data_IF_979265702841
#
_entry.id   IF_979265702841
#
_cell.length_a   1.000
_cell.length_b   1.000
_cell.length_c   1.000
_cell.angle_alpha   90.00
_cell.angle_beta   90.00
_cell.angle_gamma   90.00
#
_symmetry.space_group_name_H-M   'P 1'
#
loop_
_entity.id
_entity.type
_entity.pdbx_description
1 polymer ?
#
# COMPACT_ATOMS: atom_id res chain seq x y z
N UNK A 1 14.95 5.88 -14.18
CA UNK A 1 13.20 6.32 -14.79
C UNK A 1 12.63 6.61 -13.71
N UNK A 2 12.10 7.58 -12.67
CA UNK A 2 11.40 7.90 -11.89
C UNK A 2 9.83 6.80 -12.32
N UNK A 3 9.34 5.67 -11.80
CA UNK A 3 8.07 4.97 -11.88
C UNK A 3 7.27 5.17 -11.46
N UNK A 4 7.25 6.54 -10.42
CA UNK A 4 6.53 6.84 -9.69
C UNK A 4 5.12 8.12 -9.92
N UNK A 5 5.40 8.62 -10.96
CA UNK A 5 4.63 9.55 -11.48
C UNK A 5 3.54 9.93 -12.58
N UNK A 6 3.51 8.62 -12.96
CA UNK A 6 2.03 8.16 -13.68
C UNK A 6 0.93 7.52 -13.37
N UNK A 7 1.06 6.25 -12.24
CA UNK A 7 0.64 5.76 -11.89
C UNK A 7 -0.54 5.92 -10.79
N UNK A 8 -1.66 6.25 -10.94
CA UNK A 8 -3.10 6.08 -10.24
C UNK A 8 -3.43 4.59 -10.01
N UNK A 9 -3.29 4.67 -8.80
CA UNK A 9 -3.56 3.06 -7.85
C UNK A 9 -4.87 3.61 -7.17
N UNK A 10 -5.47 3.25 -6.90
CA UNK A 10 -7.04 2.93 -6.44
C UNK A 10 -7.44 1.87 -6.13
N UNK A 11 -7.68 1.42 -4.49
CA UNK A 11 -8.36 0.18 -3.59
C UNK A 11 -9.67 0.72 -3.92
N UNK A 12 -10.65 0.21 -4.16
CA UNK A 12 -11.97 -0.62 -3.76
C UNK A 12 -12.31 -1.66 -3.52
N UNK A 13 -12.72 -1.79 -1.98
CA UNK A 13 -12.63 -2.35 -0.59
C UNK A 13 -14.25 -3.42 -1.59
N UNK A 14 -14.15 -4.56 -2.16
CA UNK A 14 -15.32 -5.77 -2.12
C UNK A 14 -15.06 -6.82 -1.13
N UNK A 15 -16.28 -7.24 -0.73
CA UNK A 15 -15.89 -8.25 0.00
C UNK A 15 -14.88 -9.85 0.19
N UNK A 16 -13.92 -9.55 -0.59
CA UNK A 16 -12.78 -10.78 -0.58
C UNK A 16 -11.66 -10.01 -1.53
N UNK A 17 -11.70 -8.98 -2.42
CA UNK A 17 -10.80 -8.28 -3.10
C UNK A 17 -10.32 -6.76 -3.31
N UNK A 18 -9.67 -5.73 -3.92
CA UNK A 18 -9.53 -4.70 -4.47
C UNK A 18 -9.30 -5.04 -5.48
N UNK A 19 -9.77 -3.86 -6.62
CA UNK A 19 -9.36 -3.49 -7.66
C UNK A 19 -8.32 -2.74 -7.15
N UNK A 20 -7.26 -2.73 -8.62
CA UNK A 20 -6.19 -1.94 -9.09
C UNK A 20 -6.27 -1.29 -10.12
N UNK A 21 -5.92 -0.36 -10.86
CA UNK A 21 -6.21 0.10 -11.85
C UNK A 21 -4.95 0.63 -12.31
N UNK A 22 -4.33 0.27 -13.44
CA UNK A 22 -2.64 0.64 -13.31
C UNK A 22 -2.93 1.79 -14.95
N UNK A 23 -3.34 2.44 -14.91
CA UNK A 23 -3.30 3.57 -16.08
C UNK A 23 -1.39 4.49 -15.71
N UNK A 24 -0.74 4.38 -16.74
CA UNK A 24 -1.57 4.21 -18.58
C UNK A 24 -1.69 3.24 -18.98
N UNK A 25 -0.71 1.85 -18.59
CA UNK A 25 -1.02 0.50 -18.92
C UNK A 25 -2.22 0.26 -19.49
N UNK A 26 -2.17 0.00 -20.84
CA UNK A 26 -3.47 -0.53 -21.71
C UNK A 26 -3.41 -1.88 -22.02
N UNK A 27 -4.47 -2.18 -22.23
CA UNK A 27 -4.37 -4.04 -22.06
C UNK A 27 -4.59 -3.70 -24.57
N UNK A 28 -3.37 -4.52 -24.42
CA UNK A 28 -3.35 -4.47 -26.27
C UNK A 28 -4.22 -5.39 -27.07
N UNK A 29 -5.43 -6.42 -26.22
CA UNK A 29 -6.56 -7.12 -26.59
C UNK A 29 -8.09 -6.29 -26.59
N UNK A 30 -7.87 -5.51 -25.72
CA UNK A 30 -9.43 -4.83 -25.06
C UNK A 30 -9.39 -3.29 -25.40
N UNK A 31 -8.49 -2.65 -25.61
CA UNK A 31 -8.58 -1.44 -25.90
C UNK A 31 -8.34 -0.44 -24.50
N UNK A 32 -8.75 -0.49 -23.57
CA UNK A 32 -8.93 -0.03 -22.61
C UNK A 32 -7.46 0.04 -21.20
N UNK A 33 -7.68 0.48 -19.95
CA UNK A 33 -6.79 0.33 -18.63
C UNK A 33 -6.54 -0.98 -18.31
N UNK A 34 -5.91 -1.26 -18.22
CA UNK A 34 -5.54 -2.45 -17.08
C UNK A 34 -5.87 -2.03 -15.67
N UNK A 35 -7.21 -2.99 -15.84
CA UNK A 35 -8.07 -3.38 -14.26
C UNK A 35 -7.14 -5.20 -13.78
N UNK A 36 -6.89 -4.84 -12.57
CA UNK A 36 -5.82 -5.80 -12.06
C UNK A 36 -7.13 -5.89 -10.79
N UNK A 37 -7.88 -7.29 -10.46
CA UNK A 37 -8.58 -7.58 -9.10
C UNK A 37 -7.27 -8.31 -7.98
N UNK A 38 -7.23 -7.59 -6.84
CA UNK A 38 -6.47 -8.48 -6.35
C UNK A 38 -7.66 -9.21 -5.10
N UNK A 39 -7.37 -10.27 -5.18
CA UNK A 39 -8.04 -11.17 -4.39
C UNK A 39 -7.01 -11.58 -3.00
N UNK A 40 -7.81 -11.21 -1.99
CA UNK A 40 -7.46 -11.79 -0.38
C UNK A 40 -8.29 -12.50 0.25
N UNK A 41 -9.35 -12.90 -0.50
CA UNK A 41 -9.75 -14.27 0.00
C UNK A 41 -10.88 -14.75 1.41
N UNK A 42 -10.67 -13.48 1.90
CA UNK A 42 -11.73 -13.40 2.92
C UNK A 42 -12.60 -12.07 3.31
N UNK A 43 -13.83 -11.53 3.66
CA UNK A 43 -14.43 -10.35 4.00
C UNK A 43 -14.05 -9.97 5.59
N UNK A 44 -12.66 -10.09 5.61
CA UNK A 44 -12.48 -10.23 7.04
C UNK A 44 -11.49 -8.66 6.98
N UNK A 45 -11.24 -8.31 6.00
CA UNK A 45 -10.25 -7.29 5.60
C UNK A 45 -10.31 -5.63 4.97
N UNK A 46 -10.16 -4.64 5.07
CA UNK A 46 -10.12 -3.64 4.49
C UNK A 46 -8.81 -3.02 4.69
N UNK A 47 -9.24 -2.64 3.28
CA UNK A 47 -7.57 -2.13 2.63
C UNK A 47 -7.85 -0.44 2.71
N UNK A 48 -6.86 0.17 3.34
CA UNK A 48 -7.25 2.00 3.76
C UNK A 48 -6.13 2.52 2.94
N UNK A 49 -5.28 2.03 2.22
CA UNK A 49 -4.59 2.65 1.28
C UNK A 49 -3.07 1.58 0.50
N UNK A 50 -2.95 1.78 -1.01
CA UNK A 50 -2.15 1.33 -1.47
C UNK A 50 -0.68 2.30 -2.13
N UNK A 51 0.25 1.60 -2.14
CA UNK A 51 1.22 2.54 -3.39
C UNK A 51 1.62 1.38 -4.04
N UNK A 52 2.40 2.01 -5.29
CA UNK A 52 3.09 1.87 -6.11
C UNK A 52 4.66 1.27 -5.63
N UNK A 53 5.41 0.45 -6.02
CA UNK A 53 6.79 0.04 -4.88
C UNK A 53 7.62 0.10 -6.27
N UNK A 54 7.37 -0.76 -7.45
CA UNK A 54 7.92 -0.59 -8.60
C UNK A 54 7.10 -1.50 -9.89
N UNK A 55 8.17 -1.48 -10.92
CA UNK A 55 7.62 -2.09 -12.42
C UNK A 55 8.20 -2.62 -13.12
N UNK A 56 8.42 -4.13 -13.19
CA UNK A 56 9.66 -4.46 -13.96
C UNK A 56 9.23 -5.48 -15.08
N UNK A 57 9.91 -5.19 -16.36
CA UNK A 57 9.24 -6.38 -17.48
C UNK A 57 10.27 -7.42 -17.38
N UNK A 58 9.72 -8.63 -17.53
CA UNK A 58 10.14 -9.98 -18.21
C UNK A 58 10.83 -9.86 -19.16
N UNK A 59 11.42 -11.25 -19.45
CA UNK A 59 11.80 -11.89 -20.78
C UNK A 59 11.42 -11.81 -21.44
N UNK A 60 9.90 -12.21 -21.28
CA UNK A 60 8.46 -12.47 -21.91
C UNK A 60 7.59 -11.64 -22.57
N UNK A 61 8.10 -10.36 -22.06
CA UNK A 61 6.94 -8.87 -22.15
C UNK A 61 6.18 -8.99 -21.22
N UNK A 62 6.25 -9.54 -20.50
CA UNK A 62 5.57 -9.87 -19.20
C UNK A 62 5.69 -8.27 -18.13
N UNK A 63 4.60 -7.35 -17.96
CA UNK A 63 4.77 -6.22 -16.90
C UNK A 63 4.59 -6.62 -15.49
N UNK A 64 5.04 -6.86 -14.52
CA UNK A 64 5.21 -6.88 -13.26
C UNK A 64 5.25 -5.52 -12.36
N UNK A 65 4.55 -5.45 -11.48
CA UNK A 65 3.81 -4.74 -10.50
C UNK A 65 3.65 -4.69 -9.24
N UNK A 66 4.78 -4.30 -8.27
CA UNK A 66 4.74 -4.28 -7.23
C UNK A 66 4.21 -3.31 -6.17
N UNK A 67 3.19 -3.52 -5.29
CA UNK A 67 2.44 -2.79 -4.71
C UNK A 67 2.62 -3.15 -3.21
N UNK A 68 2.39 -2.07 -2.48
CA UNK A 68 2.49 -2.15 -1.28
C UNK A 68 1.02 -1.40 -0.20
N UNK A 69 0.84 -2.59 0.25
CA UNK A 69 -0.58 -1.95 0.98
C UNK A 69 -1.15 -2.13 2.34
N UNK A 70 -1.78 -1.17 2.80
CA UNK A 70 -1.72 -1.02 4.39
C UNK A 70 -3.29 -1.01 4.55
N UNK A 71 -3.48 -2.49 5.67
CA UNK A 71 -5.09 -2.88 5.71
C UNK A 71 -4.76 -3.16 7.05
N UNK A 72 -6.83 -3.62 7.51
CA UNK A 72 -6.64 -4.48 8.70
C UNK A 72 -7.52 -5.42 8.70
N UNK A 73 -7.29 -6.48 9.95
CA UNK A 73 -8.58 -7.75 9.68
C UNK A 73 -9.44 -7.07 10.91
N UNK A 74 -11.13 -6.48 10.21
CA UNK A 74 -11.46 -6.43 11.14
C UNK A 74 -12.35 -6.67 12.17
N UNK A 75 -12.31 -8.12 12.33
CA UNK A 75 -13.01 -9.09 13.76
C UNK A 75 -11.96 -8.58 14.45
N UNK A 76 -10.80 -8.52 14.52
CA UNK A 76 -9.45 -8.73 15.71
C UNK A 76 -8.91 -6.65 15.57
N UNK A 77 -9.16 -6.36 14.63
CA UNK A 77 -8.91 -4.94 14.39
C UNK A 77 -7.25 -4.64 14.73
N UNK A 78 -6.94 -5.81 13.64
CA UNK A 78 -5.17 -6.12 13.16
C UNK A 78 -4.33 -5.65 12.46
N UNK A 79 -3.85 -4.55 12.34
CA UNK A 79 -3.11 -4.00 11.28
C UNK A 79 -2.55 -5.03 10.72
N UNK A 80 -1.90 -4.46 9.48
CA UNK A 80 -1.04 -5.76 8.61
C UNK A 80 -0.97 -4.87 6.91
N UNK A 81 0.48 -5.14 6.94
CA UNK A 81 0.82 -4.33 5.81
C UNK A 81 1.13 -5.72 4.38
N UNK A 82 1.02 -5.82 3.48
CA UNK A 82 1.04 -6.76 2.40
C UNK A 82 1.83 -6.05 0.91
N UNK A 83 3.13 -6.84 0.92
CA UNK A 83 3.28 -6.73 -0.68
C UNK A 83 2.50 -7.41 -1.77
N UNK A 84 2.59 -6.86 -2.73
CA UNK A 84 1.82 -7.35 -3.70
C UNK A 84 2.56 -7.34 -5.22
N UNK A 85 2.86 -8.63 -5.93
CA UNK A 85 2.92 -8.59 -7.30
C UNK A 85 1.83 -9.35 -8.20
N UNK A 86 1.41 -8.35 -8.84
CA UNK A 86 0.55 -8.40 -9.99
C UNK A 86 1.53 -8.24 -10.90
N UNK A 87 1.50 -9.97 -11.93
CA UNK A 87 1.89 -10.21 -13.38
C UNK A 87 0.98 -10.07 -14.36
N UNK A 88 1.52 -9.27 -15.20
CA UNK A 88 0.16 -8.93 -16.28
C UNK A 88 0.76 -9.23 -17.76
N UNK A 89 -0.24 -10.85 -18.00
CA UNK A 89 0.46 -11.25 -19.27
C UNK A 89 -0.45 -11.45 -19.65
N UNK A 90 -1.19 -10.71 -21.54
CA UNK A 90 -1.90 -10.83 -22.06
C UNK A 90 -3.39 -10.57 -21.94
N UNK A 91 -3.09 -8.99 -21.05
CA UNK A 91 -4.29 -8.72 -20.35
C UNK A 91 -4.97 -9.54 -19.05
N UNK A 92 -4.38 -10.46 -18.69
CA UNK A 92 -4.75 -11.70 -17.67
C UNK A 92 -3.59 -11.45 -16.61
N UNK A 93 -4.25 -11.15 -14.98
CA UNK A 93 -3.77 -10.37 -13.76
C UNK A 93 -3.50 -11.24 -13.10
N UNK A 94 -2.66 -11.79 -12.82
CA UNK A 94 -2.09 -12.98 -11.95
C UNK A 94 -1.52 -12.02 -10.66
N UNK A 95 -2.36 -12.32 -8.86
CA UNK A 95 -1.67 -11.44 -7.82
C UNK A 95 -1.43 -12.96 -7.05
N UNK A 96 0.04 -11.93 -6.34
CA UNK A 96 0.82 -12.72 -5.51
C UNK A 96 0.89 -12.11 -4.08
N UNK A 97 0.74 -12.63 -2.73
CA UNK A 97 0.96 -11.43 -1.84
C UNK A 97 1.62 -12.16 -0.52
N UNK A 98 2.21 -11.12 0.32
CA UNK A 98 2.93 -11.62 1.48
C UNK A 98 2.52 -10.54 2.14
N UNK A 99 1.91 -10.86 3.64
CA UNK A 99 1.56 -9.98 4.37
C UNK A 99 2.09 -10.41 5.91
N UNK A 100 2.43 -8.77 6.69
CA UNK A 100 2.88 -8.91 8.00
C UNK A 100 1.73 -8.19 8.97
N UNK A 101 1.63 -9.04 10.11
CA UNK A 101 0.80 -8.37 10.66
C UNK A 101 1.72 -7.22 11.15
N UNK A 102 1.06 -5.84 11.90
CA UNK A 102 2.13 -4.87 12.80
C UNK A 102 2.06 -5.05 13.91
N UNK A 103 1.34 -5.79 14.77
CA UNK A 103 1.07 -6.12 15.90
C UNK A 103 0.00 -7.08 16.77
N UNK A 104 -0.26 -6.60 18.31
CA UNK A 104 -1.30 -8.06 18.94
C UNK A 104 -2.78 -7.01 18.48
N UNK A 105 -3.61 -7.67 17.89
CA UNK A 105 -5.05 -7.14 17.59
C UNK A 105 -5.85 -6.07 18.58
N UNK A 106 -6.48 -5.16 17.94
CA UNK A 106 -7.30 -4.74 19.47
C UNK A 106 -6.66 -2.89 18.72
N UNK A 107 -6.28 -2.89 17.88
CA UNK A 107 -5.37 -1.42 17.63
C UNK A 107 -6.46 -1.11 16.34
N UNK A 108 -7.67 -0.75 16.39
CA UNK A 108 -8.44 -0.23 14.84
C UNK A 108 -7.90 0.85 14.41
N UNK A 109 -7.72 1.35 13.17
CA UNK A 109 -6.74 1.98 12.51
C UNK A 109 -7.74 2.83 12.00
N UNK A 110 -7.73 4.12 12.38
CA UNK A 110 -9.09 5.65 11.80
C UNK A 110 -8.59 6.03 10.38
N UNK A 111 -7.24 5.96 10.52
CA UNK A 111 -6.07 5.82 9.00
C UNK A 111 -4.96 5.28 8.64
N UNK A 112 -4.76 4.66 7.55
CA UNK A 112 -3.56 3.93 7.67
C UNK A 112 -3.06 4.49 5.94
N UNK A 113 -1.55 5.33 5.58
CA UNK A 113 -0.60 6.06 4.66
C UNK A 113 0.17 5.25 4.66
N UNK A 114 0.40 4.74 3.42
CA UNK A 114 1.91 4.26 2.95
C UNK A 114 2.00 5.53 1.88
N UNK A 115 3.67 5.23 1.74
CA UNK A 115 4.01 6.13 0.48
C UNK A 115 5.25 4.64 0.42
N UNK A 116 6.17 4.93 -0.28
CA UNK A 116 7.09 4.51 -0.96
C UNK A 116 8.19 4.76 -1.96
N UNK A 117 9.39 5.07 -0.93
CA UNK A 117 10.28 5.99 -1.61
C UNK A 117 10.88 5.66 -3.29
N UNK A 118 11.58 6.70 -3.71
CA UNK A 118 11.56 7.09 -5.45
C UNK A 118 12.40 5.78 -5.68
N UNK A 119 13.14 4.93 -5.25
CA UNK A 119 13.87 3.67 -5.71
C UNK A 119 13.09 2.31 -5.64
N UNK A 120 11.82 2.42 -4.56
CA UNK A 120 10.80 1.29 -4.46
C UNK A 120 11.76 0.53 -3.84
N UNK A 121 12.66 0.58 -2.67
CA UNK A 121 13.01 -0.41 -2.19
C UNK A 121 12.61 -0.07 -0.66
N UNK A 122 11.91 1.09 0.00
CA UNK A 122 11.20 0.93 1.44
C UNK A 122 10.23 1.38 1.27
N UNK A 123 9.59 0.82 1.86
CA UNK A 123 7.89 1.87 1.95
C UNK A 123 7.71 2.60 3.49
N UNK A 124 7.15 3.01 4.08
CA UNK A 124 6.77 3.96 4.79
C UNK A 124 5.37 4.36 5.06
N UNK A 125 5.07 3.59 6.37
CA UNK A 125 3.48 3.82 6.50
C UNK A 125 3.29 4.26 7.69
N UNK A 126 2.51 5.17 7.87
CA UNK A 126 1.60 6.25 9.24
C UNK A 126 0.07 6.18 9.34
N UNK A 127 -0.03 5.48 10.66
CA UNK A 127 -1.35 4.82 11.45
C UNK A 127 -1.33 5.41 12.54
N UNK A 128 -2.70 5.19 13.18
CA UNK A 128 -2.99 6.32 14.12
C UNK A 128 -2.15 5.64 15.76
N UNK A 129 -1.46 4.75 15.46
CA UNK A 129 -0.86 3.79 16.78
C UNK A 129 0.71 3.97 16.25
N UNK A 130 1.44 3.38 15.47
CA UNK A 130 2.41 3.35 14.87
C UNK A 130 3.11 3.81 13.46
N UNK A 131 4.00 4.17 13.13
CA UNK A 131 4.67 4.41 12.36
C UNK A 131 5.71 3.60 12.09
N UNK A 132 5.75 2.89 10.78
CA UNK A 132 7.09 2.02 10.37
C UNK A 132 7.64 2.03 9.18
N UNK A 133 8.50 1.51 8.80
CA UNK A 133 9.53 1.17 7.73
C UNK A 133 9.64 -0.14 7.54
N UNK A 134 9.37 -0.30 6.49
CA UNK A 134 9.76 -1.63 5.92
C UNK A 134 10.78 -1.81 4.90
N UNK A 135 11.41 -2.71 4.92
CA UNK A 135 12.17 -3.49 3.48
C UNK A 135 11.22 -4.05 2.81
N UNK A 136 11.28 -3.86 1.46
CA UNK A 136 10.27 -4.31 0.67
C UNK A 136 10.85 -5.75 -0.08
N UNK A 137 12.16 -5.83 0.06
CA UNK A 137 12.38 -6.92 -0.94
C UNK A 137 12.90 -7.60 -0.25
N UNK A 138 13.65 -7.58 1.47
CA UNK A 138 13.29 -8.56 2.41
C UNK A 138 12.05 -8.90 3.20
N UNK A 139 10.95 -8.47 3.09
CA UNK A 139 9.74 -8.54 3.78
C UNK A 139 9.89 -8.44 4.94
N UNK A 140 10.95 -7.18 5.66
CA UNK A 140 11.09 -7.00 6.58
C UNK A 140 10.97 -5.61 7.52
N UNK A 141 10.29 -5.58 8.71
CA UNK A 141 10.19 -4.36 9.39
C UNK A 141 11.26 -3.69 9.90
N UNK A 142 11.65 -2.62 9.30
CA UNK A 142 13.24 -2.77 10.01
C UNK A 142 12.93 -1.45 11.39
N UNK A 143 12.17 -0.34 11.35
CA UNK A 143 11.50 0.50 12.48
C UNK A 143 10.14 0.22 12.62
N UNK A 144 9.17 0.34 14.25
CA UNK A 144 8.22 0.46 14.23
C UNK A 144 8.04 0.78 15.44
N UNK A 145 7.15 2.22 15.75
CA UNK A 145 7.64 3.23 16.60
C UNK A 145 5.97 3.84 16.84
N UNK A 146 5.57 4.12 18.12
CA UNK A 146 4.55 4.58 18.37
C UNK A 146 4.39 6.09 17.25
N UNK A 147 3.62 6.14 17.52
CA UNK A 147 2.95 7.97 16.80
C UNK A 147 3.58 9.07 17.58
N UNK A 148 3.08 8.56 18.88
CA UNK A 148 3.65 9.74 19.70
C UNK A 148 4.87 9.82 20.21
N UNK A 149 6.17 8.77 19.69
CA UNK A 149 7.39 9.40 19.40
C UNK A 149 7.90 10.23 18.26
N UNK A 150 6.72 10.08 17.42
CA UNK A 150 7.26 10.97 15.75
C UNK A 150 6.13 12.42 15.86
N UNK A 151 5.16 12.23 16.31
CA UNK A 151 4.34 13.44 16.12
C UNK A 151 4.21 14.27 17.49
N UNK A 152 4.03 15.50 17.75
CA UNK A 152 3.91 16.42 19.17
C UNK A 152 3.27 16.75 19.82
N UNK A 153 1.80 15.89 19.41
CA UNK A 153 0.53 16.13 19.60
C UNK A 153 -0.66 15.48 19.13
N UNK A 154 -1.51 15.26 19.82
CA UNK A 154 -2.72 14.08 19.64
C UNK A 154 -3.61 14.93 18.44
N UNK A 155 -3.75 15.98 18.09
CA UNK A 155 -4.24 16.91 17.00
C UNK A 155 -3.73 16.40 15.96
N UNK A 156 -2.35 15.95 15.31
CA UNK A 156 -2.24 15.68 14.22
C UNK A 156 -2.62 14.25 13.49
N UNK A 157 -3.10 14.59 12.77
CA UNK A 157 -4.07 12.88 11.12
C UNK A 157 -3.31 13.67 10.06
N UNK A 158 -2.48 12.46 9.68
CA UNK A 158 -2.24 12.42 8.61
C UNK A 158 -3.00 12.54 7.53
N UNK A 159 -3.16 13.61 5.70
CA UNK A 159 -3.85 12.97 5.30
C UNK A 159 -3.35 12.50 4.01
N UNK A 160 -1.87 12.69 3.64
CA UNK A 160 -1.33 12.71 2.38
C UNK A 160 0.08 12.61 3.07
N UNK A 161 1.08 11.85 2.48
CA UNK A 161 2.62 11.53 2.11
C UNK A 161 3.14 11.54 0.75
N UNK A 162 4.55 12.27 1.01
CA UNK A 162 4.85 11.98 0.20
C UNK A 162 6.69 11.44 0.29
N UNK A 163 7.63 10.58 -0.33
CA UNK A 163 8.15 9.79 0.56
C UNK A 163 9.41 10.23 -0.75
N UNK A 164 10.71 10.69 -0.12
CA UNK A 164 12.06 10.74 -0.63
C UNK A 164 12.96 9.65 0.25
N UNK A 165 13.97 9.39 -1.07
CA UNK A 165 15.22 8.52 -0.77
C UNK A 165 15.33 8.50 0.95
N UNK A 166 15.51 9.46 1.51
CA UNK A 166 15.91 9.74 2.88
C UNK A 166 15.18 10.64 3.58
N UNK A 167 13.96 11.35 3.27
CA UNK A 167 13.10 11.86 4.16
C UNK A 167 11.72 11.96 3.60
N UNK A 168 10.70 12.37 4.66
CA UNK A 168 9.43 11.92 3.88
C UNK A 168 8.05 13.47 4.33
N UNK A 169 7.46 13.85 3.39
CA UNK A 169 6.86 14.83 3.78
C UNK A 169 5.19 14.21 4.40
N UNK A 170 4.86 13.91 5.14
CA UNK A 170 3.80 14.08 5.62
C UNK A 170 2.42 15.50 6.49
N UNK A 171 1.63 15.40 5.74
CA UNK A 171 0.46 16.96 5.26
C UNK A 171 -0.94 15.76 5.96
N UNK A 172 -1.07 16.59 7.37
CA UNK A 172 -2.57 16.70 7.51
C UNK A 172 -3.01 17.17 8.93
N UNK A 173 -4.51 18.28 8.88
CA UNK A 173 -4.34 18.90 9.52
C UNK A 173 -6.19 18.69 9.75
N UNK A 174 -6.67 18.08 10.79
CA UNK A 174 -8.01 17.31 11.41
C UNK A 174 -8.16 16.97 12.74
N UNK A 175 -8.99 17.91 13.46
CA UNK A 175 -9.49 17.45 14.75
C UNK A 175 -10.07 15.92 14.44
N UNK A 176 -9.53 14.80 15.31
CA UNK A 176 -10.67 13.82 16.05
C UNK A 176 -11.12 14.78 16.50
N UNK A 177 -12.32 15.27 16.28
CA UNK A 177 -13.70 15.56 17.44
C UNK A 177 -14.05 13.98 18.11
N UNK A 178 -13.33 13.83 18.98
CA UNK A 178 -13.81 13.00 19.75
C UNK A 178 -15.16 12.53 20.39
#
# INVERSE_FOLDING_TARGET
>A
MSVNDDMFVSASNAFSNFAVILYPFRSSSAGGYIQCNVRYGTSDRFVHSVAVAGIAKDSTNGTHFIFVFGAEKMSTKTPYVCITHVNVTNSTCNSTYQCTDMGTGGFHQEYFLIGVDTNGTFAYGFTDSFVFKLDIYANNIIINVTTSSVWPSSGFIPHAIDVASTWAVVAGYGYADE
#
